data_IF_882708139292
#
_entry.id   IF_882708139292
#
_cell.length_a   1.000
_cell.length_b   1.000
_cell.length_c   1.000
_cell.angle_alpha   90.00
_cell.angle_beta   90.00
_cell.angle_gamma   90.00
#
_symmetry.space_group_name_H-M   'P 1'
#
loop_
_entity.id
_entity.type
_entity.pdbx_description
1 polymer ?
#
# COMPACT_ATOMS: atom_id res chain seq x y z
N UNK A 1 -27.29 27.83 17.69
CA UNK A 1 -27.14 28.77 17.20
C UNK A 1 -26.38 29.46 15.65
N UNK A 2 -26.52 30.49 15.27
CA UNK A 2 -26.69 30.67 13.83
C UNK A 2 -25.50 30.56 13.11
N UNK A 3 -25.83 30.56 11.36
CA UNK A 3 -25.10 29.95 10.74
C UNK A 3 -24.13 31.59 10.30
N UNK A 4 -22.91 31.37 9.22
CA UNK A 4 -22.13 32.54 9.25
C UNK A 4 -21.23 31.72 7.83
N UNK A 5 -21.62 31.57 6.46
CA UNK A 5 -21.16 32.76 5.71
C UNK A 5 -19.92 32.95 5.93
N UNK A 6 -18.82 32.98 5.01
CA UNK A 6 -17.72 33.33 4.38
C UNK A 6 -17.73 33.80 2.65
N UNK A 7 -17.40 34.94 2.83
CA UNK A 7 -17.23 35.59 1.24
C UNK A 7 -16.72 37.09 1.42
N UNK A 8 -15.84 37.66 0.23
CA UNK A 8 -14.85 38.48 -0.19
C UNK A 8 -13.26 38.37 0.28
N UNK A 9 -12.37 38.07 -0.39
CA UNK A 9 -12.12 38.72 -2.00
C UNK A 9 -11.29 40.22 -1.39
N UNK A 10 -10.26 40.04 -1.60
CA UNK A 10 -9.66 41.78 -2.30
C UNK A 10 -8.37 40.95 -1.87
N UNK A 11 -7.01 42.03 -2.48
CA UNK A 11 -7.55 42.75 -3.46
C UNK A 11 -6.03 43.98 -4.30
N UNK A 12 -5.48 44.24 -5.02
CA UNK A 12 -4.37 44.94 -5.69
C UNK A 12 -3.76 44.00 -6.63
N UNK A 13 -3.52 44.30 -7.81
CA UNK A 13 -2.76 45.85 -8.23
C UNK A 13 -2.50 46.06 -9.79
N UNK A 14 -2.32 46.79 -10.77
CA UNK A 14 -2.61 47.87 -10.72
C UNK A 14 -3.10 48.47 -12.63
N UNK A 15 -2.78 49.45 -12.59
CA UNK A 15 -3.29 50.04 -13.84
C UNK A 15 -2.18 49.83 -15.38
N UNK A 16 -3.14 49.90 -16.32
CA UNK A 16 -2.45 51.13 -17.75
C UNK A 16 -3.64 51.32 -18.40
N UNK A 17 -3.70 52.71 -18.69
CA UNK A 17 -5.10 53.26 -19.42
C UNK A 17 -3.92 53.71 -20.82
N UNK A 18 -4.27 53.06 -21.99
CA UNK A 18 -4.16 53.52 -23.02
C UNK A 18 -4.79 54.08 -24.47
N UNK A 19 -5.41 55.40 -24.64
CA UNK A 19 -6.50 54.74 -25.42
C UNK A 19 -5.95 55.93 -26.71
N UNK A 20 -6.21 54.82 -27.62
CA UNK A 20 -6.07 55.17 -29.17
C UNK A 20 -7.18 54.90 -30.24
N UNK A 21 -7.26 55.68 -31.43
CA UNK A 21 -8.67 55.87 -32.13
C UNK A 21 -8.87 55.46 -33.44
N UNK A 22 -9.71 54.93 -33.54
CA UNK A 22 -10.08 54.91 -35.22
C UNK A 22 -9.27 54.18 -36.57
N UNK A 23 -9.29 53.54 -36.81
CA UNK A 23 -9.07 52.69 -38.05
C UNK A 23 -10.23 51.80 -39.16
N UNK A 24 -10.29 52.44 -40.53
CA UNK A 24 -11.59 51.78 -40.85
C UNK A 24 -11.14 50.43 -42.03
N UNK A 25 -12.57 50.24 -41.81
CA UNK A 25 -12.67 49.06 -43.54
C UNK A 25 -11.49 48.38 -44.07
N UNK A 26 -11.12 47.08 -44.37
CA UNK A 26 -11.08 45.86 -45.38
C UNK A 26 -11.65 44.62 -45.05
N UNK A 27 -12.31 44.07 -45.73
CA UNK A 27 -12.56 42.78 -46.36
C UNK A 27 -11.49 42.01 -46.58
N UNK A 28 -10.93 41.40 -45.95
CA UNK A 28 -9.81 40.45 -47.00
C UNK A 28 -10.30 39.37 -46.83
N UNK A 29 -10.55 38.75 -48.00
CA UNK A 29 -11.35 37.00 -48.75
C UNK A 29 -9.93 36.09 -48.35
N UNK A 30 -10.07 36.08 -47.08
CA UNK A 30 -9.05 34.60 -46.58
C UNK A 30 -9.84 33.53 -47.53
N UNK A 31 -8.70 32.68 -48.07
CA UNK A 31 -8.88 31.42 -48.77
C UNK A 31 -8.22 30.60 -47.99
N UNK A 32 -9.64 29.98 -47.72
CA UNK A 32 -10.03 28.52 -47.19
C UNK A 32 -8.82 27.62 -47.73
N UNK A 33 -8.09 27.33 -47.26
CA UNK A 33 -7.19 25.93 -47.55
C UNK A 33 -8.16 24.38 -46.60
N UNK A 34 -8.22 23.77 -47.72
CA UNK A 34 -8.93 22.48 -46.32
C UNK A 34 -7.72 21.91 -46.57
N UNK A 35 -7.12 21.55 -45.24
CA UNK A 35 -5.75 20.79 -44.96
C UNK A 35 -5.47 21.07 -43.14
N UNK A 36 -6.32 20.88 -42.40
CA UNK A 36 -6.13 20.89 -40.86
C UNK A 36 -7.07 19.54 -40.58
N UNK A 37 -5.80 18.44 -40.75
CA UNK A 37 -6.17 16.91 -39.84
C UNK A 37 -6.60 17.29 -38.75
N UNK A 38 -7.92 16.80 -38.25
CA UNK A 38 -8.82 16.68 -36.70
C UNK A 38 -7.70 16.36 -35.90
N UNK A 39 -6.89 17.15 -34.89
CA UNK A 39 -6.66 16.70 -33.80
C UNK A 39 -7.41 16.20 -33.26
N UNK A 40 -7.17 14.98 -32.77
CA UNK A 40 -8.09 13.84 -31.62
C UNK A 40 -7.80 14.86 -30.52
N UNK A 41 -8.77 15.44 -29.97
CA UNK A 41 -8.95 15.89 -28.16
C UNK A 41 -8.42 14.79 -27.33
N UNK A 42 -7.28 14.35 -27.39
CA UNK A 42 -6.73 13.39 -26.27
C UNK A 42 -7.34 13.81 -24.90
N UNK A 43 -8.85 13.75 -24.33
CA UNK A 43 -9.28 13.70 -23.29
C UNK A 43 -8.30 12.91 -22.28
N UNK A 44 -7.58 13.52 -21.30
CA UNK A 44 -6.14 12.84 -20.34
C UNK A 44 -7.21 11.42 -20.04
N UNK A 45 -7.17 10.08 -20.03
CA UNK A 45 -7.83 8.83 -18.98
C UNK A 45 -7.74 9.44 -17.49
N UNK A 46 -8.75 9.35 -16.95
CA UNK A 46 -8.65 9.65 -15.29
C UNK A 46 -8.03 8.50 -14.93
N UNK A 47 -7.46 8.43 -14.14
CA UNK A 47 -6.49 7.55 -13.08
C UNK A 47 -7.55 6.48 -12.50
N UNK A 48 -7.17 5.22 -12.88
CA UNK A 48 -8.30 4.16 -12.60
C UNK A 48 -7.20 3.31 -11.39
N UNK A 49 -8.51 2.76 -10.60
CA UNK A 49 -8.51 2.52 -9.28
C UNK A 49 -8.78 1.02 -9.11
N UNK A 50 -7.88 0.04 -9.73
CA UNK A 50 -8.32 -1.36 -9.83
C UNK A 50 -8.51 -2.24 -8.92
N UNK A 51 -7.48 -2.06 -7.87
CA UNK A 51 -7.06 -3.44 -6.63
C UNK A 51 -7.51 -2.11 -5.51
N UNK A 52 -8.05 -3.36 -4.07
CA UNK A 52 -8.15 -2.77 -3.15
C UNK A 52 -6.81 -2.94 -2.17
N UNK A 53 -6.73 -1.98 -1.53
CA UNK A 53 -5.01 -2.62 -0.49
C UNK A 53 -5.60 -2.20 0.41
N UNK A 54 -4.72 -2.27 1.81
CA UNK A 54 -4.62 -2.36 3.25
C UNK A 54 -3.39 -1.75 3.69
N UNK A 55 -3.16 -0.25 4.06
CA UNK A 55 -2.19 0.43 4.87
C UNK A 55 -1.46 -0.59 6.25
N UNK A 56 -0.51 -1.23 5.87
CA UNK A 56 0.24 -2.82 6.92
C UNK A 56 1.00 -1.44 7.95
N UNK A 57 1.93 -0.17 7.39
CA UNK A 57 2.18 0.52 9.11
C UNK A 57 0.96 0.77 9.81
N UNK A 58 1.59 1.17 10.81
CA UNK A 58 1.09 1.97 12.10
C UNK A 58 0.69 3.65 11.45
N UNK A 59 1.62 4.19 10.75
CA UNK A 59 0.96 5.24 9.87
C UNK A 59 1.68 5.33 8.15
N UNK A 60 0.73 5.96 7.74
CA UNK A 60 1.74 6.05 6.16
C UNK A 60 1.37 7.64 5.25
N UNK A 61 2.39 7.77 5.33
CA UNK A 61 1.94 9.57 4.67
C UNK A 61 1.71 9.21 3.06
N UNK A 62 -0.18 9.70 2.56
CA UNK A 62 -0.27 9.90 1.77
C UNK A 62 0.59 11.61 1.27
N UNK A 63 1.02 11.33 -0.33
CA UNK A 63 1.79 12.04 -0.71
C UNK A 63 1.74 12.88 -2.58
N UNK A 64 2.06 14.03 -2.31
CA UNK A 64 1.39 14.74 -4.02
C UNK A 64 2.19 14.26 -4.92
N UNK A 65 3.50 13.64 -4.28
CA UNK A 65 4.49 13.32 -5.75
C UNK A 65 5.25 11.70 -4.90
N UNK A 66 5.45 10.56 -6.20
CA UNK A 66 5.82 9.37 -5.50
C UNK A 66 7.38 9.75 -5.62
N UNK A 67 7.59 10.36 -3.89
CA UNK A 67 9.37 11.07 -3.56
C UNK A 67 8.93 11.17 -2.03
N UNK A 68 9.75 10.71 -1.23
CA UNK A 68 10.21 10.97 -0.02
C UNK A 68 10.09 12.52 0.65
N UNK A 69 10.33 13.33 -0.51
CA UNK A 69 10.04 14.74 -0.53
C UNK A 69 8.77 15.54 -1.14
N UNK A 70 7.95 14.60 -1.31
CA UNK A 70 6.87 14.96 -1.60
C UNK A 70 6.11 15.62 -0.95
N UNK A 71 5.57 16.87 -1.03
CA UNK A 71 4.25 17.08 0.28
C UNK A 71 3.05 16.04 0.50
N UNK A 72 3.12 16.08 1.94
CA UNK A 72 2.15 15.43 2.53
C UNK A 72 0.72 16.14 2.44
N UNK A 73 -0.05 15.10 1.94
CA UNK A 73 -1.24 15.61 1.74
C UNK A 73 -2.19 14.95 3.07
N UNK A 74 -2.32 13.58 3.47
CA UNK A 74 -2.65 12.57 4.63
C UNK A 74 -1.62 12.15 5.16
N UNK A 75 -2.54 12.08 6.44
CA UNK A 75 -1.35 10.46 7.20
C UNK A 75 -2.93 9.37 7.18
N UNK A 76 -2.44 8.28 6.74
CA UNK A 76 -3.36 6.89 6.43
C UNK A 76 -2.41 6.05 8.12
N UNK A 77 -3.62 5.84 8.43
CA UNK A 77 -3.40 4.43 9.72
C UNK A 77 -3.40 3.27 9.19
N UNK A 78 -2.81 2.60 10.39
CA UNK A 78 -3.18 1.06 9.98
C UNK A 78 -4.30 0.18 9.92
N UNK A 79 -4.66 -0.60 9.11
CA UNK A 79 -5.66 -0.90 8.25
C UNK A 79 -6.85 -0.14 7.71
N UNK A 80 -6.34 0.78 7.43
CA UNK A 80 -6.92 2.02 6.14
C UNK A 80 -7.22 1.41 4.77
N UNK A 81 -8.49 1.02 4.28
CA UNK A 81 -8.81 0.11 2.85
C UNK A 81 -8.63 1.53 2.28
N UNK A 82 -7.40 1.44 0.78
CA UNK A 82 -7.57 2.43 0.00
C UNK A 82 -7.21 1.64 -1.41
N UNK A 83 -8.38 2.51 -2.11
CA UNK A 83 -8.05 1.93 -3.62
C UNK A 83 -6.78 2.07 -4.35
N UNK A 84 -6.21 1.35 -4.91
CA UNK A 84 -5.05 1.24 -5.12
C UNK A 84 -5.19 1.40 -7.25
N UNK A 85 -3.88 2.25 -7.92
CA UNK A 85 -4.06 2.13 -9.19
C UNK A 85 -2.75 1.72 -9.59
N UNK A 86 -2.04 3.03 -10.66
CA UNK A 86 -0.88 3.58 -10.96
C UNK A 86 0.27 2.87 -9.97
N UNK A 87 1.38 2.05 -10.63
CA UNK A 87 2.57 1.85 -9.59
C UNK A 87 4.03 2.03 -10.22
N UNK A 88 4.72 2.97 -9.40
CA UNK A 88 5.64 3.52 -10.48
C UNK A 88 6.75 3.44 -9.21
N UNK A 89 8.07 3.02 -9.69
CA UNK A 89 9.29 3.30 -9.08
C UNK A 89 9.22 3.09 -7.23
N UNK A 90 8.60 2.12 -7.13
CA UNK A 90 8.26 1.53 -5.49
C UNK A 90 6.99 2.31 -4.90
N UNK A 91 6.17 3.33 -5.51
CA UNK A 91 4.98 4.07 -4.99
C UNK A 91 4.02 3.19 -5.77
N UNK A 92 2.83 3.60 -5.64
CA UNK A 92 1.58 3.30 -5.44
C UNK A 92 0.42 4.86 -5.42
N UNK A 93 -0.52 4.87 -6.68
CA UNK A 93 -1.14 6.02 -6.93
C UNK A 93 -2.26 5.50 -6.22
N UNK A 94 -2.81 6.02 -4.81
CA UNK A 94 -4.04 5.50 -4.03
C UNK A 94 -4.70 6.68 -4.17
N UNK A 95 -6.43 6.33 -3.84
CA UNK A 95 -7.49 7.17 -3.52
C UNK A 95 -7.90 6.67 -2.00
N UNK A 96 -7.95 7.63 -0.87
CA UNK A 96 -8.46 7.35 0.05
C UNK A 96 -8.92 8.69 0.91
N UNK A 97 -10.31 8.47 1.96
CA UNK A 97 -11.16 9.24 2.43
C UNK A 97 -11.00 10.66 1.39
N UNK A 98 -11.06 10.68 0.49
CA UNK A 98 -11.89 11.70 -0.51
C UNK A 98 -10.26 12.44 -1.44
N UNK A 99 -8.89 11.56 -0.97
CA UNK A 99 -7.62 12.77 -1.53
C UNK A 99 -7.46 11.51 -2.35
N UNK A 100 -6.38 11.74 -3.28
CA UNK A 100 -5.76 10.70 -4.38
C UNK A 100 -4.62 11.39 -4.41
N UNK A 101 -3.44 10.34 -4.02
CA UNK A 101 -1.78 10.89 -3.85
C UNK A 101 -0.81 9.35 -3.70
N UNK A 102 0.18 9.62 -3.62
CA UNK A 102 1.63 8.58 -3.54
C UNK A 102 1.85 8.08 -2.41
N UNK A 103 1.74 6.42 -2.23
CA UNK A 103 1.97 5.46 -0.64
C UNK A 103 3.26 5.28 -1.64
N UNK A 104 4.19 4.86 -0.43
CA UNK A 104 4.79 3.60 -0.54
C UNK A 104 4.49 2.80 -0.44
N UNK A 105 5.01 1.58 -1.59
CA UNK A 105 4.26 -0.13 -1.88
C UNK A 105 4.29 -0.91 -0.67
N UNK A 106 5.56 -0.84 -0.26
CA UNK A 106 6.20 -1.73 1.38
C UNK A 106 5.59 -1.31 2.40
N UNK A 107 4.50 -0.33 2.45
CA UNK A 107 3.51 -0.47 3.31
C UNK A 107 2.22 -0.42 2.97
N UNK A 108 1.61 -1.43 2.04
CA UNK A 108 0.76 -1.58 1.44
C UNK A 108 0.56 -3.36 1.59
N UNK A 109 -0.66 -3.96 1.84
CA UNK A 109 -0.53 -5.43 2.15
C UNK A 109 -2.34 -5.40 0.89
N UNK A 110 -2.04 -7.00 0.41
CA UNK A 110 -3.40 -7.61 -0.67
C UNK A 110 -4.57 -7.67 0.93
N UNK A 111 -4.06 -8.18 2.05
CA UNK A 111 -5.16 -8.11 3.17
C UNK A 111 -4.86 -7.22 4.15
N UNK A 112 -5.92 -7.43 5.11
CA UNK A 112 -6.16 -6.78 6.36
C UNK A 112 -5.30 -7.18 6.96
N UNK A 113 -5.11 -6.61 7.92
CA UNK A 113 -3.77 -6.98 8.74
C UNK A 113 -4.63 -8.33 9.60
N UNK A 114 -4.33 -9.14 9.78
CA UNK A 114 -5.29 -10.53 10.89
C UNK A 114 -5.40 -9.56 12.12
N UNK A 115 -6.47 -9.22 12.59
CA UNK A 115 -7.12 -8.67 13.90
C UNK A 115 -6.33 -9.94 15.02
N UNK A 116 -5.32 -10.01 15.48
CA UNK A 116 -4.71 -10.34 16.46
C UNK A 116 -6.41 -10.07 17.62
N UNK A 117 -6.88 -10.92 17.47
CA UNK A 117 -7.97 -10.75 18.37
C UNK A 117 -7.20 -10.57 20.24
N UNK A 118 -7.62 -9.72 20.96
CA UNK A 118 -6.67 -9.42 21.99
C UNK A 118 -6.69 -10.95 22.63
N UNK A 119 -5.49 -11.81 22.91
CA UNK A 119 -5.22 -12.55 23.54
C UNK A 119 -5.78 -12.38 25.00
N UNK A 120 -7.11 -12.84 25.32
CA UNK A 120 -7.31 -12.36 26.66
C UNK A 120 -6.45 -12.85 27.72
N UNK A 121 -5.42 -12.08 28.24
CA UNK A 121 -4.40 -12.42 29.40
C UNK A 121 -4.89 -13.32 30.42
N UNK A 122 -4.98 -14.58 30.16
CA UNK A 122 -5.03 -15.59 30.92
C UNK A 122 -3.86 -15.52 31.86
N UNK A 123 -4.30 -15.24 33.42
CA UNK A 123 -2.80 -14.95 34.33
C UNK A 123 -2.20 -16.11 34.30
N UNK A 124 -0.79 -16.18 34.00
CA UNK A 124 -0.33 -17.20 33.73
C UNK A 124 -0.60 -18.51 35.00
N UNK A 125 -0.63 -19.35 35.12
CA UNK A 125 -0.47 -20.39 36.00
C UNK A 125 0.64 -21.19 35.89
N UNK A 126 1.57 -20.50 37.02
CA UNK A 126 2.55 -21.37 37.31
C UNK A 126 2.96 -22.61 36.98
N UNK A 127 3.75 -22.69 35.44
CA UNK A 127 4.30 -24.07 35.28
C UNK A 127 5.30 -24.08 36.13
N UNK A 128 5.78 -25.29 36.43
CA UNK A 128 7.11 -25.50 37.12
C UNK A 128 8.09 -25.77 36.01
N UNK A 129 9.33 -24.44 36.12
CA UNK A 129 9.93 -24.66 35.51
C UNK A 129 11.32 -25.91 35.05
N UNK A 130 12.17 -25.52 34.04
CA UNK A 130 13.34 -26.35 34.02
C UNK A 130 14.27 -25.56 33.06
N UNK A 131 15.77 -25.39 33.37
CA UNK A 131 16.65 -24.98 32.79
C UNK A 131 16.65 -23.69 31.50
N UNK A 132 16.87 -22.36 32.21
CA UNK A 132 17.71 -21.20 31.20
C UNK A 132 19.13 -22.02 30.75
N UNK A 133 19.28 -22.22 29.41
CA UNK A 133 20.51 -22.19 29.09
C UNK A 133 20.56 -21.65 27.57
N UNK A 134 20.90 -20.34 27.13
CA UNK A 134 21.49 -19.40 26.29
C UNK A 134 22.83 -20.29 25.97
N UNK A 135 22.79 -20.58 24.35
CA UNK A 135 23.80 -19.97 23.23
C UNK A 135 23.09 -20.00 22.03
N UNK A 136 23.61 -19.50 21.41
CA UNK A 136 23.02 -19.19 20.03
C UNK A 136 24.03 -19.54 19.15
N UNK A 137 23.25 -20.46 18.24
CA UNK A 137 23.64 -21.10 16.88
C UNK A 137 22.14 -22.13 16.07
N UNK A 138 21.64 -22.29 16.38
CA UNK A 138 20.05 -22.81 16.23
C UNK A 138 18.98 -21.73 15.60
N UNK A 139 19.54 -20.82 14.99
CA UNK A 139 18.90 -19.35 14.85
C UNK A 139 17.69 -19.65 13.73
N UNK A 140 17.60 -20.72 12.82
CA UNK A 140 16.15 -20.54 12.31
C UNK A 140 15.24 -22.77 12.74
N UNK A 141 15.81 -23.26 12.87
CA UNK A 141 15.21 -24.34 12.98
C UNK A 141 15.42 -25.31 14.65
N UNK A 142 14.24 -25.53 15.43
CA UNK A 142 14.24 -25.86 16.47
C UNK A 142 14.96 -27.06 16.46
N UNK A 143 15.26 -27.38 18.01
CA UNK A 143 15.70 -29.01 17.98
C UNK A 143 14.51 -30.32 18.68
N UNK A 144 13.08 -29.69 18.05
CA UNK A 144 12.14 -30.44 17.71
C UNK A 144 12.24 -32.01 16.49
N UNK A 145 13.15 -32.47 16.92
CA UNK A 145 13.43 -33.43 15.76
C UNK A 145 12.56 -34.91 15.84
N UNK A 146 11.50 -34.87 16.22
CA UNK A 146 10.16 -36.28 16.21
C UNK A 146 9.11 -35.31 16.11
N UNK A 147 8.07 -36.18 15.10
CA UNK A 147 6.76 -35.71 14.75
C UNK A 147 6.11 -35.61 16.17
N UNK A 148 6.42 -36.37 17.15
CA UNK A 148 5.23 -36.13 18.60
C UNK A 148 5.69 -34.77 19.27
N UNK A 149 6.98 -34.04 18.47
CA UNK A 149 7.15 -32.73 19.15
C UNK A 149 6.43 -31.85 18.39
N UNK A 150 6.13 -32.00 17.06
CA UNK A 150 5.36 -31.11 16.21
C UNK A 150 4.10 -31.23 16.20
N UNK A 151 3.62 -29.92 16.13
CA UNK A 151 2.04 -29.50 16.79
C UNK A 151 1.34 -29.34 15.40
N UNK A 152 2.24 -28.68 14.09
CA UNK A 152 1.46 -28.32 13.02
C UNK A 152 1.88 -29.37 11.82
N UNK A 153 1.08 -29.82 10.67
CA UNK A 153 1.39 -30.64 9.23
C UNK A 153 2.43 -29.34 8.72
N UNK A 154 1.52 -27.99 8.57
CA UNK A 154 2.73 -26.98 8.08
C UNK A 154 4.01 -26.81 8.65
N UNK A 155 4.48 -26.39 9.98
CA UNK A 155 5.56 -26.80 10.43
C UNK A 155 6.00 -27.70 10.26
N UNK A 156 6.09 -29.25 10.44
CA UNK A 156 6.69 -30.52 9.83
C UNK A 156 7.47 -30.05 8.64
N UNK A 157 6.16 -29.74 7.34
CA UNK A 157 6.79 -29.29 5.60
C UNK A 157 7.53 -27.84 5.99
N UNK A 158 7.81 -27.26 6.70
CA UNK A 158 8.57 -26.18 6.72
C UNK A 158 10.26 -26.97 7.45
N UNK A 159 10.10 -27.61 8.10
CA UNK A 159 11.38 -27.90 8.85
C UNK A 159 11.95 -29.12 7.67
N UNK A 160 10.81 -29.88 7.15
CA UNK A 160 11.74 -30.62 5.91
C UNK A 160 12.51 -29.81 4.84
N UNK A 161 11.84 -28.84 4.70
CA UNK A 161 12.54 -27.95 3.67
C UNK A 161 13.75 -27.24 3.81
N UNK A 162 13.66 -26.53 5.38
CA UNK A 162 14.39 -25.55 5.94
C UNK A 162 15.51 -25.79 6.91
N UNK A 163 15.46 -27.32 7.18
CA UNK A 163 16.11 -28.22 8.53
C UNK A 163 17.13 -29.33 8.12
N UNK A 164 18.45 -29.07 7.84
CA UNK A 164 19.95 -30.19 7.72
C UNK A 164 19.22 -31.74 8.30
N UNK A 165 18.11 -31.59 9.14
CA UNK A 165 18.07 -32.72 10.26
C UNK A 165 16.30 -32.82 9.63
N UNK A 166 15.85 -32.18 8.93
CA UNK A 166 14.31 -32.42 8.51
C UNK A 166 13.79 -33.76 7.87
N UNK A 167 15.02 -34.23 6.88
CA UNK A 167 14.80 -35.55 6.44
C UNK A 167 14.40 -36.51 7.28
N UNK A 168 14.24 -36.46 8.50
CA UNK A 168 14.22 -37.58 9.48
C UNK A 168 12.56 -37.50 10.01
N UNK A 169 12.14 -36.60 9.61
CA UNK A 169 10.32 -36.35 9.79
C UNK A 169 9.60 -37.13 8.34
N UNK A 170 9.98 -37.55 7.40
CA UNK A 170 9.91 -38.13 6.35
C UNK A 170 10.34 -39.21 6.44
N UNK A 171 9.39 -40.21 6.90
CA UNK A 171 10.01 -41.93 6.95
C UNK A 171 10.10 -42.99 5.93
N UNK A 172 9.33 -42.55 5.36
CA UNK A 172 8.85 -43.22 3.99
C UNK A 172 9.56 -42.28 2.59
N UNK A 173 10.23 -41.51 2.98
CA UNK A 173 10.58 -40.47 1.91
C UNK A 173 9.80 -40.23 0.82
N UNK A 174 8.58 -40.01 0.63
CA UNK A 174 7.76 -39.37 -0.26
C UNK A 174 7.57 -38.01 -0.43
N UNK A 175 8.19 -37.62 0.96
CA UNK A 175 8.05 -35.67 0.46
C UNK A 175 6.85 -35.37 1.79
N UNK A 176 5.72 -35.75 2.29
CA UNK A 176 5.52 -35.57 3.47
C UNK A 176 5.80 -36.24 4.72
N UNK A 177 6.03 -35.29 5.37
CA UNK A 177 6.92 -35.23 6.68
C UNK A 177 5.56 -35.76 7.66
N UNK A 178 5.78 -36.50 8.93
CA UNK A 178 5.06 -36.52 9.77
C UNK A 178 3.44 -37.40 8.91
N UNK A 179 3.35 -38.67 8.30
CA UNK A 179 2.18 -39.14 8.01
C UNK A 179 0.87 -38.77 8.73
N UNK A 180 1.15 -39.05 10.21
CA UNK A 180 -0.09 -39.09 11.14
C UNK A 180 -0.91 -38.15 11.30
N UNK A 181 0.06 -36.57 11.12
CA UNK A 181 -0.36 -35.07 10.93
C UNK A 181 -0.53 -34.75 9.94
N UNK A 182 -0.39 -35.21 8.77
CA UNK A 182 0.12 -34.44 7.47
C UNK A 182 -0.87 -35.15 6.45
N UNK A 183 -1.41 -36.46 7.04
CA UNK A 183 -2.21 -36.87 5.69
C UNK A 183 -3.98 -37.49 6.13
#
# INVERSE_FOLDING_TARGET
>A
MRKLFWIFAGIMMLAALGNIIGGTDTPATASVRPGAEAARVVVPEAPRFDATLYVAASSLNLREAPSTNGRVLASLKHDTKVMAGERRSGWVLVSANGQVGWVSAQYLSGTPAARVAPAISVPARSQPGYGVVQRQSEASCPSRRYCTQIDSCEEARWYLANCSWGHRLDGDNDGVPCEALCR
#
